data_IF_373239315837
#
_entry.id   IF_373239315837
#
_cell.length_a   1.000
_cell.length_b   1.000
_cell.length_c   1.000
_cell.angle_alpha   90.00
_cell.angle_beta   90.00
_cell.angle_gamma   90.00
#
_symmetry.space_group_name_H-M   'P 1'
#
loop_
_entity.id
_entity.type
_entity.pdbx_description
1 polymer ?
#
# COMPACT_ATOMS: atom_id res chain seq x y z
N UNK A 1 -67.25 -21.34 -117.00
CA UNK A 1 -65.52 -21.42 -116.87
C UNK A 1 -64.74 -19.99 -116.18
N UNK A 2 -64.41 -20.08 -114.85
CA UNK A 2 -63.54 -19.69 -114.56
C UNK A 2 -63.76 -19.42 -113.05
N UNK A 3 -62.90 -20.26 -112.02
CA UNK A 3 -62.48 -20.46 -110.57
C UNK A 3 -61.64 -19.01 -110.17
N UNK A 4 -61.77 -18.83 -108.64
CA UNK A 4 -61.17 -18.16 -108.45
C UNK A 4 -61.39 -18.13 -106.47
N UNK A 5 -60.77 -19.00 -106.39
CA UNK A 5 -60.30 -19.38 -104.35
C UNK A 5 -59.80 -18.95 -103.98
N UNK A 6 -59.81 -17.71 -102.89
CA UNK A 6 -59.03 -17.17 -102.09
C UNK A 6 -58.49 -18.00 -100.83
N UNK A 7 -57.72 -18.10 -100.76
CA UNK A 7 -57.33 -18.95 -99.64
C UNK A 7 -56.36 -17.86 -98.58
N UNK A 8 -57.09 -17.73 -97.50
CA UNK A 8 -56.43 -16.86 -97.03
C UNK A 8 -55.78 -17.71 -95.88
N UNK A 9 -54.37 -17.15 -96.21
CA UNK A 9 -53.27 -17.57 -94.71
C UNK A 9 -53.69 -16.72 -94.07
N UNK A 10 -53.66 -17.43 -92.70
CA UNK A 10 -53.40 -16.64 -91.56
C UNK A 10 -52.28 -17.09 -91.27
N UNK A 11 -51.39 -16.09 -91.25
CA UNK A 11 -50.38 -16.08 -90.20
C UNK A 11 -50.35 -16.08 -88.50
N UNK A 12 -50.67 -17.33 -87.93
CA UNK A 12 -50.50 -17.42 -86.32
C UNK A 12 -49.31 -17.81 -86.33
N UNK A 13 -48.33 -16.62 -85.76
CA UNK A 13 -46.68 -16.82 -85.31
C UNK A 13 -45.65 -15.50 -85.20
N UNK A 14 -46.32 -15.17 -84.40
CA UNK A 14 -45.37 -14.33 -83.85
C UNK A 14 -45.49 -13.52 -82.25
N UNK A 15 -46.58 -13.52 -81.64
CA UNK A 15 -47.14 -13.03 -80.65
C UNK A 15 -46.72 -13.73 -79.78
N UNK A 16 -46.72 -15.12 -79.25
CA UNK A 16 -46.52 -15.84 -77.77
C UNK A 16 -45.25 -15.92 -77.73
N UNK A 17 -44.37 -15.61 -78.71
CA UNK A 17 -42.60 -15.23 -78.28
C UNK A 17 -42.28 -13.82 -77.46
N UNK A 18 -42.82 -12.95 -77.31
CA UNK A 18 -42.88 -11.88 -76.64
C UNK A 18 -43.44 -11.92 -75.30
N UNK A 19 -44.52 -12.20 -75.58
CA UNK A 19 -44.97 -13.24 -73.58
C UNK A 19 -44.60 -13.69 -73.25
N UNK A 20 -43.90 -14.65 -73.33
CA UNK A 20 -42.97 -15.76 -72.80
C UNK A 20 -42.01 -15.06 -72.55
N UNK A 21 -41.04 -14.63 -73.11
CA UNK A 21 -39.84 -13.67 -72.84
C UNK A 21 -40.05 -12.93 -71.92
N UNK A 22 -41.08 -12.21 -71.58
CA UNK A 22 -42.04 -10.92 -70.49
C UNK A 22 -42.15 -12.00 -69.02
N UNK A 23 -42.27 -13.20 -69.32
CA UNK A 23 -43.11 -13.94 -68.02
C UNK A 23 -41.70 -14.18 -67.62
N UNK A 24 -40.92 -15.17 -68.94
CA UNK A 24 -39.35 -15.46 -68.03
C UNK A 24 -38.63 -14.40 -67.32
N UNK A 25 -38.58 -13.07 -67.70
CA UNK A 25 -38.00 -11.87 -66.92
C UNK A 25 -38.68 -11.51 -65.91
N UNK A 26 -40.11 -11.24 -65.64
CA UNK A 26 -40.55 -11.42 -64.41
C UNK A 26 -40.58 -12.15 -63.55
N UNK A 27 -40.18 -13.70 -63.82
CA UNK A 27 -39.98 -14.82 -62.72
C UNK A 27 -38.51 -15.11 -62.15
N UNK A 28 -37.83 -14.11 -63.11
CA UNK A 28 -36.16 -13.99 -62.44
C UNK A 28 -36.17 -12.48 -62.13
N UNK A 29 -36.86 -12.07 -62.06
CA UNK A 29 -37.00 -11.03 -60.92
C UNK A 29 -37.49 -11.29 -59.74
N UNK A 30 -38.57 -11.86 -59.55
CA UNK A 30 -39.37 -12.14 -58.43
C UNK A 30 -38.14 -13.51 -57.39
N UNK A 31 -37.66 -14.67 -57.95
CA UNK A 31 -36.55 -14.97 -57.58
C UNK A 31 -35.35 -14.05 -57.28
N UNK A 32 -34.90 -13.07 -57.97
CA UNK A 32 -34.28 -12.39 -57.23
C UNK A 32 -34.62 -11.60 -55.55
N UNK A 33 -35.90 -11.03 -55.54
CA UNK A 33 -36.20 -10.43 -54.95
C UNK A 33 -36.49 -11.25 -53.42
N UNK A 34 -37.02 -12.49 -53.70
CA UNK A 34 -37.52 -13.61 -53.13
C UNK A 34 -35.83 -14.15 -52.04
N UNK A 35 -34.81 -13.88 -52.79
CA UNK A 35 -33.27 -14.45 -52.38
C UNK A 35 -32.75 -12.72 -51.55
N UNK A 36 -33.20 -11.83 -52.09
CA UNK A 36 -33.21 -10.45 -51.20
C UNK A 36 -33.55 -10.37 -50.10
N UNK A 37 -34.90 -10.93 -49.95
CA UNK A 37 -35.74 -10.63 -49.02
C UNK A 37 -35.63 -11.62 -47.56
N UNK A 38 -34.60 -12.96 -47.77
CA UNK A 38 -33.78 -13.90 -47.44
C UNK A 38 -32.93 -13.43 -46.59
N UNK A 39 -31.95 -12.65 -47.47
CA UNK A 39 -30.96 -12.34 -47.32
C UNK A 39 -31.18 -11.00 -45.95
N UNK A 40 -31.99 -10.22 -46.38
CA UNK A 40 -31.94 -9.46 -45.27
C UNK A 40 -32.74 -9.69 -44.38
N UNK A 41 -33.38 -11.08 -43.92
CA UNK A 41 -34.02 -11.44 -43.27
C UNK A 41 -33.34 -12.35 -41.76
N UNK A 42 -32.07 -12.88 -42.99
CA UNK A 42 -30.80 -13.19 -41.89
C UNK A 42 -30.33 -11.96 -40.84
N UNK A 43 -29.90 -11.48 -42.37
CA UNK A 43 -29.25 -9.84 -41.53
C UNK A 43 -30.00 -9.46 -40.19
N UNK A 44 -31.28 -9.25 -40.48
CA UNK A 44 -31.95 -8.68 -38.84
C UNK A 44 -31.93 -9.37 -37.87
N UNK A 45 -32.22 -11.06 -38.32
CA UNK A 45 -31.98 -11.97 -37.11
C UNK A 45 -30.68 -11.93 -36.38
N UNK A 46 -29.51 -11.58 -37.12
CA UNK A 46 -27.96 -11.69 -36.76
C UNK A 46 -27.88 -10.43 -35.69
N UNK A 47 -28.11 -9.65 -36.75
CA UNK A 47 -28.20 -7.93 -35.68
C UNK A 47 -29.33 -8.29 -34.26
N UNK A 48 -30.22 -8.31 -34.42
CA UNK A 48 -31.20 -8.82 -32.94
C UNK A 48 -29.99 -9.94 -31.79
N UNK A 49 -29.25 -10.45 -32.37
CA UNK A 49 -28.72 -11.58 -31.81
C UNK A 49 -27.79 -10.92 -30.91
N UNK A 50 -26.82 -9.75 -31.64
CA UNK A 50 -26.16 -9.23 -31.55
C UNK A 50 -26.21 -8.11 -30.40
N UNK A 51 -27.02 -7.20 -30.79
CA UNK A 51 -28.12 -6.57 -30.09
C UNK A 51 -28.05 -7.25 -28.44
N UNK A 52 -28.73 -8.25 -28.20
CA UNK A 52 -29.64 -8.81 -27.43
C UNK A 52 -27.86 -9.54 -26.41
N UNK A 53 -26.63 -10.02 -26.96
CA UNK A 53 -25.49 -10.09 -26.32
C UNK A 53 -24.98 -8.52 -25.57
N UNK A 54 -25.27 -7.45 -26.41
CA UNK A 54 -24.45 -6.29 -26.23
C UNK A 54 -25.37 -5.86 -24.62
N UNK A 55 -26.55 -5.80 -25.06
CA UNK A 55 -27.16 -5.46 -23.29
C UNK A 55 -27.01 -6.06 -22.44
N UNK A 56 -26.72 -7.58 -22.50
CA UNK A 56 -25.94 -8.23 -21.36
C UNK A 56 -24.69 -7.98 -21.07
N UNK A 57 -23.85 -7.49 -21.87
CA UNK A 57 -22.25 -7.28 -21.70
C UNK A 57 -22.90 -5.77 -21.02
N UNK A 58 -23.60 -5.20 -21.59
CA UNK A 58 -23.72 -3.65 -20.98
C UNK A 58 -24.27 -3.81 -19.28
N UNK A 59 -25.32 -4.18 -19.13
CA UNK A 59 -25.55 -4.70 -17.97
C UNK A 59 -24.29 -5.75 -16.90
N UNK A 60 -23.77 -6.57 -17.46
CA UNK A 60 -22.88 -7.36 -16.16
C UNK A 60 -21.98 -5.50 -16.02
N UNK A 61 -21.74 -4.94 -17.01
CA UNK A 61 -20.59 -3.72 -17.05
C UNK A 61 -20.80 -2.90 -15.90
N UNK A 62 -22.41 -2.52 -16.02
CA UNK A 62 -23.02 -1.48 -15.21
C UNK A 62 -23.12 -1.91 -13.72
N UNK A 63 -22.99 -3.17 -13.64
CA UNK A 63 -22.92 -3.90 -12.27
C UNK A 63 -22.00 -3.75 -11.64
N UNK A 64 -20.82 -4.29 -12.37
CA UNK A 64 -19.28 -4.00 -12.01
C UNK A 64 -18.88 -2.90 -11.73
N UNK A 65 -19.63 -2.05 -12.39
CA UNK A 65 -18.84 -0.30 -11.81
C UNK A 65 -19.41 0.12 -10.78
N UNK A 66 -21.09 -0.20 -10.48
CA UNK A 66 -21.68 0.04 -9.13
C UNK A 66 -20.93 -0.63 -7.86
N UNK A 67 -20.61 -1.97 -8.28
CA UNK A 67 -19.79 -3.20 -7.14
C UNK A 67 -18.70 -2.26 -6.55
N UNK A 68 -17.70 -1.69 -7.56
CA UNK A 68 -16.47 -0.96 -7.46
C UNK A 68 -16.54 0.49 -6.88
N UNK A 69 -18.02 0.76 -7.43
CA UNK A 69 -17.97 2.30 -6.53
C UNK A 69 -18.39 2.26 -5.28
N UNK A 70 -18.89 1.00 -4.83
CA UNK A 70 -19.60 0.76 -3.38
C UNK A 70 -18.35 0.56 -2.95
N UNK A 71 -17.66 -0.88 -3.45
CA UNK A 71 -15.95 -0.76 -2.47
C UNK A 71 -15.17 0.44 -2.28
N UNK A 72 -15.37 0.89 -3.00
CA UNK A 72 -14.51 2.57 -3.49
C UNK A 72 -14.83 3.68 -1.79
N UNK A 73 -15.89 3.42 -2.67
CA UNK A 73 -16.76 4.74 -1.03
C UNK A 73 -16.57 4.16 0.58
N UNK A 74 -16.53 2.51 0.38
CA UNK A 74 -16.07 1.68 2.14
C UNK A 74 -14.96 2.24 1.71
N UNK A 75 -13.84 1.60 1.35
CA UNK A 75 -12.46 1.98 1.46
C UNK A 75 -12.31 3.53 2.12
N UNK A 76 -13.06 4.44 1.44
CA UNK A 76 -12.55 6.02 1.95
C UNK A 76 -13.12 6.23 2.98
N UNK A 77 -14.10 5.60 3.57
CA UNK A 77 -14.87 5.88 4.89
C UNK A 77 -13.54 5.03 5.63
N UNK A 78 -13.15 4.00 5.72
CA UNK A 78 -12.21 3.05 6.47
C UNK A 78 -10.80 4.09 6.57
N UNK A 79 -10.22 4.50 5.08
CA UNK A 79 -9.13 5.22 5.62
C UNK A 79 -9.65 6.89 6.16
N UNK A 80 -10.84 7.73 6.62
CA UNK A 80 -11.28 8.47 7.53
C UNK A 80 -11.45 8.08 9.11
N UNK A 81 -11.79 7.00 9.12
CA UNK A 81 -11.77 6.70 10.53
C UNK A 81 -10.87 6.03 11.04
N UNK A 82 -9.50 5.88 9.95
CA UNK A 82 -8.11 5.71 10.89
C UNK A 82 -7.29 6.79 10.89
N UNK A 83 -7.75 7.74 10.22
CA UNK A 83 -6.78 9.38 10.30
C UNK A 83 -7.54 9.73 11.72
N UNK A 84 -8.47 9.58 11.66
CA UNK A 84 -9.18 9.80 13.02
C UNK A 84 -8.51 9.46 14.13
N UNK A 85 -8.50 8.00 14.26
CA UNK A 85 -8.23 7.20 15.50
C UNK A 85 -6.42 7.64 15.37
N UNK A 86 -5.46 7.90 14.20
CA UNK A 86 -4.51 8.19 14.52
C UNK A 86 -4.22 9.66 15.00
N UNK A 87 -4.97 10.69 14.52
CA UNK A 87 -5.07 11.97 15.43
C UNK A 87 -5.64 11.80 16.78
N UNK A 88 -6.42 11.21 17.20
CA UNK A 88 -6.67 10.72 18.91
C UNK A 88 -5.16 10.21 19.19
N UNK A 89 -4.36 9.23 18.57
CA UNK A 89 -3.34 9.16 19.42
C UNK A 89 -1.92 10.13 19.53
N UNK A 90 -2.23 11.32 18.75
CA UNK A 90 -1.20 12.07 19.31
C UNK A 90 -0.91 12.83 20.11
N UNK A 91 -1.85 13.26 21.23
CA UNK A 91 -1.51 13.99 22.47
C UNK A 91 -1.23 12.60 22.85
N UNK A 92 -1.34 11.20 23.03
CA UNK A 92 -1.00 10.22 24.40
C UNK A 92 0.89 10.14 23.63
N UNK A 93 1.17 10.51 22.31
CA UNK A 93 2.08 10.22 21.57
C UNK A 93 3.00 11.48 22.18
N UNK A 94 2.51 12.39 22.02
CA UNK A 94 3.38 13.79 23.14
C UNK A 94 3.65 13.76 24.46
N UNK A 95 2.72 12.72 25.05
CA UNK A 95 2.33 12.95 26.59
C UNK A 95 3.75 12.17 26.86
N UNK A 96 3.16 10.98 26.13
CA UNK A 96 4.64 9.50 26.44
C UNK A 96 6.07 10.48 26.10
N UNK A 97 6.62 10.94 25.04
CA UNK A 97 8.13 11.75 24.79
C UNK A 97 8.12 12.81 26.04
N UNK A 98 7.04 13.37 26.17
CA UNK A 98 7.51 14.32 27.58
C UNK A 98 7.63 13.75 28.83
N UNK A 99 7.30 12.74 29.47
CA UNK A 99 7.19 11.83 30.55
C UNK A 99 8.59 11.33 30.32
N UNK A 100 9.67 10.29 28.89
CA UNK A 100 10.43 9.82 28.80
C UNK A 100 11.47 10.96 28.62
N UNK A 101 11.55 12.44 27.81
CA UNK A 101 12.29 13.81 27.99
C UNK A 101 12.45 13.81 29.85
N UNK A 102 11.25 14.00 30.50
CA UNK A 102 11.98 13.97 31.60
C UNK A 102 12.57 13.02 32.49
N UNK A 103 12.57 11.90 32.03
CA UNK A 103 13.57 10.93 32.78
C UNK A 103 14.25 10.44 32.23
N UNK A 104 14.76 10.95 31.08
CA UNK A 104 16.15 11.02 30.56
C UNK A 104 17.06 12.35 31.73
N UNK A 105 16.10 13.35 31.42
CA UNK A 105 16.67 14.76 32.32
C UNK A 105 17.08 14.86 33.71
N UNK A 106 16.11 14.28 34.23
CA UNK A 106 16.37 13.58 35.86
C UNK A 106 17.68 12.10 35.67
N UNK A 107 17.60 11.26 34.87
CA UNK A 107 19.02 10.46 35.01
C UNK A 107 19.84 11.38 34.95
N UNK A 108 20.43 12.33 33.91
CA UNK A 108 21.34 13.14 33.58
C UNK A 108 21.38 14.24 34.96
N UNK A 109 20.90 14.39 35.67
CA UNK A 109 21.01 15.18 36.87
C UNK A 109 21.51 14.63 37.87
N UNK A 110 20.94 13.64 38.19
CA UNK A 110 20.64 12.91 39.78
C UNK A 110 21.69 12.20 39.63
N UNK A 111 22.05 11.12 38.61
CA UNK A 111 22.96 10.08 38.26
C UNK A 111 24.39 10.11 37.52
N UNK A 112 24.06 11.38 36.91
CA UNK A 112 25.28 11.35 36.38
C UNK A 112 26.20 12.55 37.03
N UNK A 113 25.13 13.28 37.49
CA UNK A 113 26.17 14.63 38.59
C UNK A 113 25.99 15.44 37.77
N UNK A 114 25.45 16.22 36.60
CA UNK A 114 25.32 17.24 35.28
C UNK A 114 24.45 17.74 35.79
N UNK A 115 25.21 19.33 36.60
CA UNK A 115 24.71 19.88 37.41
C UNK A 115 24.74 21.46 36.47
N UNK A 116 24.04 21.59 35.10
CA UNK A 116 23.82 22.10 34.30
C UNK A 116 22.46 23.08 35.07
N UNK A 117 22.60 24.73 35.26
CA UNK A 117 21.57 25.04 35.47
C UNK A 117 20.09 24.74 33.83
N UNK A 118 20.55 24.99 32.95
CA UNK A 118 20.01 24.48 31.93
C UNK A 118 18.84 23.01 31.98
N UNK A 119 20.05 22.03 32.74
CA UNK A 119 19.25 20.47 32.59
C UNK A 119 18.29 21.06 34.17
N UNK A 120 18.24 21.78 34.95
CA UNK A 120 17.68 22.10 36.12
C UNK A 120 16.37 22.41 35.75
N UNK A 121 16.39 23.93 34.89
CA UNK A 121 15.09 24.45 34.76
C UNK A 121 14.61 23.52 33.94
N UNK A 122 15.00 22.65 33.01
CA UNK A 122 14.36 21.44 31.86
C UNK A 122 13.84 20.67 33.01
N UNK A 123 14.02 20.04 34.09
CA UNK A 123 13.61 19.17 34.63
C UNK A 123 12.34 19.79 35.59
N UNK A 124 12.01 21.01 35.72
CA UNK A 124 11.22 21.62 36.52
C UNK A 124 10.33 21.87 35.85
N UNK A 125 9.98 21.79 34.39
CA UNK A 125 9.03 22.00 33.83
C UNK A 125 8.43 20.82 32.86
N UNK A 126 8.94 19.74 32.93
CA UNK A 126 7.92 18.35 32.79
C UNK A 126 7.16 17.57 34.09
N UNK A 127 6.61 16.50 33.77
CA UNK A 127 5.73 15.49 34.85
C UNK A 127 6.61 14.55 34.86
N UNK A 128 5.95 14.33 36.41
CA UNK A 128 6.70 13.21 37.60
C UNK A 128 6.54 11.84 37.25
N UNK A 129 6.84 10.96 36.55
CA UNK A 129 6.87 9.30 36.23
C UNK A 129 7.94 9.01 35.75
N UNK A 130 8.49 7.49 36.42
CA UNK A 130 9.50 6.90 35.45
C UNK A 130 9.19 5.98 34.76
N UNK A 131 10.04 6.25 33.69
CA UNK A 131 9.77 4.97 32.67
C UNK A 131 11.22 4.70 32.35
N UNK A 132 10.27 3.20 32.31
CA UNK A 132 11.35 2.25 31.42
C UNK A 132 12.23 2.33 30.32
N UNK A 133 13.71 2.31 30.05
CA UNK A 133 14.30 2.06 29.12
C UNK A 133 14.11 1.42 27.64
N UNK A 134 13.89 2.34 26.26
CA UNK A 134 12.90 1.66 25.42
C UNK A 134 13.84 2.65 24.11
N UNK A 135 15.28 2.08 23.58
CA UNK A 135 16.17 2.85 23.12
C UNK A 135 15.27 3.24 21.88
N UNK A 136 14.40 2.68 21.34
CA UNK A 136 13.71 3.20 19.84
C UNK A 136 12.94 4.31 20.12
N UNK A 137 11.52 4.25 21.38
CA UNK A 137 11.06 5.23 21.31
C UNK A 137 11.78 6.21 22.14
N UNK A 138 12.99 6.11 22.92
CA UNK A 138 14.05 7.61 23.39
C UNK A 138 14.40 7.91 22.14
N UNK A 139 15.28 7.18 21.26
CA UNK A 139 15.62 7.86 19.79
C UNK A 139 14.80 8.32 19.23
N UNK A 140 13.77 8.44 18.90
CA UNK A 140 12.37 8.70 18.47
C UNK A 140 12.11 10.39 18.75
N UNK A 141 12.14 10.29 20.64
CA UNK A 141 11.89 11.48 20.99
C UNK A 141 12.76 12.55 20.61
N UNK A 142 14.40 12.01 20.36
CA UNK A 142 15.22 13.10 20.11
C UNK A 142 14.57 13.86 19.05
N UNK A 143 14.12 13.43 17.58
CA UNK A 143 14.06 13.76 16.58
C UNK A 143 12.31 14.51 16.75
N UNK A 144 11.20 13.88 17.66
CA UNK A 144 10.03 15.04 17.53
C UNK A 144 10.70 16.13 18.69
N UNK A 145 11.52 16.09 19.56
CA UNK A 145 11.81 16.98 20.50
C UNK A 145 12.47 18.08 19.86
N UNK A 146 13.40 17.28 18.79
CA UNK A 146 14.31 18.45 17.74
C UNK A 146 15.78 18.61 19.01
N UNK A 147 16.43 17.33 19.85
CA UNK A 147 17.47 17.68 20.72
C UNK A 147 18.85 17.39 19.58
N UNK A 148 19.66 17.86 20.08
CA UNK A 148 20.91 17.46 19.13
C UNK A 148 21.92 17.98 19.95
N UNK A 149 23.64 17.72 19.62
CA UNK A 149 24.28 18.53 20.30
C UNK A 149 25.17 17.87 21.58
N UNK A 150 25.24 18.48 22.03
CA UNK A 150 24.91 17.95 23.73
C UNK A 150 23.90 16.53 24.39
N UNK A 151 22.79 16.94 24.34
CA UNK A 151 21.55 15.87 24.27
C UNK A 151 22.31 14.33 24.15
N UNK A 152 22.77 14.57 22.80
CA UNK A 152 22.91 13.32 21.49
C UNK A 152 24.18 12.70 22.04
N UNK A 153 25.03 13.32 22.62
CA UNK A 153 25.90 12.87 23.43
C UNK A 153 25.65 12.15 24.73
N UNK A 154 24.86 12.98 25.16
CA UNK A 154 23.93 12.29 26.65
C UNK A 154 23.72 10.86 25.99
N UNK A 155 22.89 10.68 25.05
CA UNK A 155 22.16 9.67 24.56
C UNK A 155 23.20 8.61 24.25
N UNK A 156 24.35 9.02 23.58
CA UNK A 156 25.52 7.97 23.51
C UNK A 156 26.03 7.50 24.71
N UNK A 157 26.43 8.44 25.48
CA UNK A 157 27.05 7.55 26.29
C UNK A 157 25.87 6.59 27.27
N UNK A 158 24.77 6.75 27.39
CA UNK A 158 23.49 5.92 27.77
C UNK A 158 23.52 4.48 27.15
N UNK A 159 23.49 4.83 25.67
CA UNK A 159 23.04 3.27 25.17
C UNK A 159 23.98 3.05 23.94
N UNK A 160 25.70 3.68 24.06
CA UNK A 160 26.38 3.29 23.19
C UNK A 160 26.66 3.83 21.57
N UNK A 161 25.21 4.24 21.36
CA UNK A 161 24.79 4.58 20.19
C UNK A 161 24.32 6.33 19.88
N UNK A 162 24.18 6.73 18.44
CA UNK A 162 23.68 7.60 18.19
C UNK A 162 22.17 7.30 18.13
N UNK A 163 21.03 8.86 18.28
CA UNK A 163 19.70 8.60 18.07
C UNK A 163 19.68 7.69 16.65
N UNK A 164 20.39 8.34 15.56
CA UNK A 164 20.36 7.69 14.07
C UNK A 164 20.63 6.79 13.41
N UNK A 165 21.84 6.17 15.03
CA UNK A 165 22.26 4.98 14.61
C UNK A 165 21.15 4.01 14.61
N UNK A 166 19.95 4.32 15.71
CA UNK A 166 18.88 3.79 16.16
C UNK A 166 17.89 3.61 15.29
N UNK A 167 17.41 4.49 14.56
CA UNK A 167 16.88 4.67 13.10
C UNK A 167 16.91 3.66 12.25
N UNK A 168 18.87 3.95 12.02
CA UNK A 168 19.43 3.01 10.85
C UNK A 168 19.00 1.20 10.87
N UNK A 169 19.17 1.15 12.20
CA UNK A 169 19.22 -0.20 12.83
C UNK A 169 17.89 -1.14 12.85
N UNK A 170 16.44 0.23 12.80
CA UNK A 170 15.64 -0.18 12.77
C UNK A 170 14.90 -0.89 11.75
N UNK A 171 15.50 -0.76 10.65
CA UNK A 171 15.45 -1.15 8.87
C UNK A 171 15.72 -3.05 8.80
N UNK A 172 16.78 -3.55 9.87
CA UNK A 172 17.51 -4.70 9.87
C UNK A 172 16.99 -5.95 11.05
N UNK A 173 16.09 -5.62 11.45
CA UNK A 173 15.66 -6.60 12.37
C UNK A 173 16.33 -7.19 13.72
N UNK A 174 17.49 -6.50 13.85
CA UNK A 174 18.27 -7.17 14.94
C UNK A 174 17.54 -7.01 16.29
N UNK A 175 17.08 -8.06 16.65
CA UNK A 175 16.75 -8.30 18.06
C UNK A 175 17.41 -8.38 19.51
N UNK A 176 18.72 -9.15 19.07
CA UNK A 176 19.60 -9.32 20.07
C UNK A 176 20.47 -7.89 20.40
N UNK A 177 20.58 -7.23 19.32
CA UNK A 177 21.27 -5.98 19.71
C UNK A 177 20.33 -5.11 20.18
N UNK A 178 18.62 -5.35 19.71
CA UNK A 178 17.96 -3.87 20.44
C UNK A 178 17.88 -4.73 21.73
N UNK A 179 17.57 -6.12 22.30
CA UNK A 179 17.64 -6.36 24.30
C UNK A 179 18.86 -5.98 24.52
N UNK A 180 20.17 -6.27 24.16
CA UNK A 180 21.67 -5.62 24.86
C UNK A 180 21.35 -3.95 25.06
N UNK A 181 21.41 -3.33 23.84
CA UNK A 181 21.29 -1.86 23.42
C UNK A 181 20.38 -1.60 25.44
N UNK A 182 18.98 -1.84 25.30
CA UNK A 182 17.98 -1.67 26.00
C UNK A 182 18.36 -2.04 27.32
N UNK A 183 18.90 -3.07 27.79
CA UNK A 183 19.60 -3.88 28.93
C UNK A 183 20.81 -2.61 29.72
N UNK A 184 21.68 -2.59 28.49
CA UNK A 184 22.56 -1.71 29.00
C UNK A 184 22.37 -0.21 28.94
N UNK A 185 20.86 0.33 28.81
CA UNK A 185 20.71 1.83 29.16
C UNK A 185 19.84 1.48 29.79
N UNK A 186 19.05 0.17 30.50
CA UNK A 186 18.34 0.25 32.01
C UNK A 186 19.83 0.19 32.99
N UNK A 187 20.64 -0.59 32.49
CA UNK A 187 21.76 -0.17 33.70
C UNK A 187 22.36 0.96 33.92
N UNK A 188 22.29 2.04 33.15
CA UNK A 188 22.93 3.08 33.04
C UNK A 188 22.14 3.99 33.50
N UNK A 189 20.91 4.24 33.09
CA UNK A 189 19.70 4.77 33.75
C UNK A 189 19.41 4.85 35.20
N UNK A 190 19.68 3.10 35.92
CA UNK A 190 19.70 2.95 36.89
C UNK A 190 21.01 3.60 37.65
N UNK A 191 21.83 3.67 37.36
CA UNK A 191 23.33 4.15 38.31
C UNK A 191 23.86 3.17 38.25
N UNK A 192 23.87 1.88 37.14
CA UNK A 192 24.77 0.80 37.81
C UNK A 192 25.68 0.65 36.05
N UNK A 193 26.79 -0.31 36.68
CA UNK A 193 27.64 -0.67 35.88
C UNK A 193 27.61 -2.02 35.16
N UNK A 194 27.93 -1.95 33.60
CA UNK A 194 28.05 -3.77 33.24
C UNK A 194 29.37 -4.15 34.17
N UNK A 195 29.17 -5.12 34.39
CA UNK A 195 30.05 -6.20 34.59
C UNK A 195 31.54 -6.42 33.05
N UNK A 196 32.80 -6.35 33.66
CA UNK A 196 33.64 -6.16 32.52
C UNK A 196 33.51 -6.90 31.34
N UNK A 197 33.55 -8.41 31.67
CA UNK A 197 33.05 -9.18 30.38
C UNK A 197 31.97 -8.81 29.68
N UNK A 198 31.17 -8.29 30.18
CA UNK A 198 29.79 -7.45 29.53
C UNK A 198 29.71 -6.35 28.48
N UNK A 199 31.06 -5.58 29.48
CA UNK A 199 31.50 -4.00 28.51
C UNK A 199 32.15 -4.43 27.30
N UNK A 200 33.42 -5.68 27.30
CA UNK A 200 33.72 -5.68 26.32
C UNK A 200 33.03 -6.35 24.59
N UNK A 201 32.31 -7.11 24.99
CA UNK A 201 30.92 -7.37 24.45
C UNK A 201 30.38 -6.53 23.55
N UNK A 202 29.82 -5.50 24.90
CA UNK A 202 29.39 -4.55 24.04
C UNK A 202 30.09 -3.78 23.31
N UNK A 203 31.74 -3.64 23.79
CA UNK A 203 32.43 -2.05 22.86
C UNK A 203 32.39 -3.09 21.35
N UNK A 204 32.76 -4.80 21.02
CA UNK A 204 33.18 -5.05 20.05
C UNK A 204 31.75 -4.91 19.11
N UNK A 205 30.28 -5.40 20.41
CA UNK A 205 28.94 -5.14 18.99
C UNK A 205 28.93 -3.72 18.93
N UNK A 206 29.11 -2.53 19.72
CA UNK A 206 29.05 -1.00 18.99
C UNK A 206 30.19 -0.88 17.91
N UNK A 207 31.32 -1.12 18.03
CA UNK A 207 32.19 -1.08 16.86
C UNK A 207 31.54 -1.75 15.36
N UNK A 208 31.01 -2.78 15.45
CA UNK A 208 30.02 -2.92 14.23
C UNK A 208 28.84 -2.32 13.97
N UNK A 209 28.23 -2.06 15.17
CA UNK A 209 27.08 -1.16 14.92
C UNK A 209 27.44 0.45 14.19
N UNK A 210 28.75 0.88 14.80
CA UNK A 210 28.77 2.55 14.17
C UNK A 210 29.74 2.02 12.80
N UNK A 211 30.23 1.07 12.39
CA UNK A 211 30.50 0.70 10.80
C UNK A 211 29.19 0.42 10.19
N UNK A 212 27.98 -0.03 10.28
CA UNK A 212 26.89 -0.53 9.67
C UNK A 212 27.00 -1.85 9.87
N UNK A 213 27.69 -2.50 10.15
CA UNK A 213 27.84 -4.38 10.15
C UNK A 213 26.39 -5.22 11.24
N UNK A 214 25.21 -4.53 10.81
CA UNK A 214 24.54 -4.40 11.66
C UNK A 214 24.24 -5.99 11.93
N UNK A 215 24.64 -7.35 11.11
CA UNK A 215 24.47 -8.70 10.75
C UNK A 215 25.30 -8.76 11.91
N UNK A 216 26.58 -8.44 11.83
CA UNK A 216 28.04 -9.17 12.83
C UNK A 216 27.41 -8.53 14.33
N UNK A 217 26.96 -7.02 14.57
CA UNK A 217 26.39 -6.68 15.83
C UNK A 217 25.36 -7.77 16.07
N UNK A 218 24.15 -8.03 15.46
CA UNK A 218 23.46 -9.45 16.07
C UNK A 218 24.71 -10.69 16.49
N UNK A 219 25.29 -10.95 15.40
CA UNK A 219 26.11 -12.56 16.12
C UNK A 219 26.90 -12.19 17.46
N UNK A 220 27.27 -11.17 17.56
CA UNK A 220 27.75 -10.27 18.68
C UNK A 220 27.11 -10.23 20.01
N UNK A 221 25.61 -9.85 19.39
CA UNK A 221 24.77 -10.07 20.69
C UNK A 221 24.33 -11.34 21.45
N UNK A 222 24.59 -12.22 20.88
CA UNK A 222 24.43 -13.67 21.13
C UNK A 222 25.36 -14.10 22.37
N UNK A 223 26.03 -13.10 22.65
CA UNK A 223 27.48 -13.89 23.32
C UNK A 223 27.21 -12.77 24.47
N UNK A 224 26.36 -11.71 24.93
CA UNK A 224 26.14 -11.15 25.56
C UNK A 224 25.97 -11.91 26.88
N UNK A 225 26.39 -11.34 28.18
CA UNK A 225 25.44 -12.27 29.19
C UNK A 225 24.38 -11.82 29.57
N UNK A 226 23.38 -12.71 29.24
CA UNK A 226 21.86 -12.49 29.73
C UNK A 226 21.53 -13.35 31.03
N UNK A 227 22.61 -13.25 32.08
CA UNK A 227 22.13 -13.41 33.73
C UNK A 227 21.45 -12.23 34.31
N UNK A 228 20.52 -12.26 34.46
CA UNK A 228 19.23 -11.27 34.76
C UNK A 228 17.80 -10.80 33.96
N UNK A 229 17.72 -11.53 32.31
CA UNK A 229 16.80 -10.68 31.97
C UNK A 229 15.02 -11.26 32.38
N UNK A 230 14.83 -11.54 33.22
CA UNK A 230 13.73 -11.98 33.85
C UNK A 230 13.07 -10.91 34.92
#
# INVERSE_FOLDING_TARGET
>A
MMTTSLKRRRSVTDDGTEETHSLEKIKSMIEDLEHQMVELHIENVTRQVEISKLRKEIAEVTWSTESLSAESTGQQTQLSELRTEVDSLVPVSDMVFDMRYRAFLVCLRDIWGIENEAVRKRVGAADKELVHANIKVDARMFFVKGLAGEDELYFKKIYGVTPKVVVDLESHNCNGTWEVLNHVGALHLNGRRLRAEAEKILEVMLEHVDDLEFERAEEESEKFPVVGMA
#
